data_IF_093083139495
#
_entry.id   IF_093083139495
#
_cell.length_a   1.000
_cell.length_b   1.000
_cell.length_c   1.000
_cell.angle_alpha   90.00
_cell.angle_beta   90.00
_cell.angle_gamma   90.00
#
_symmetry.space_group_name_H-M   'P 1'
#
loop_
_entity.id
_entity.type
_entity.pdbx_description
1 polymer ?
#
# COMPACT_ATOMS: atom_id res chain seq x y z
N UNK A 1 4.04 3.31 -27.94
CA UNK A 1 5.03 3.23 -27.33
C UNK A 1 5.01 3.21 -25.54
N UNK A 2 5.29 1.68 -25.72
CA UNK A 2 5.28 1.74 -23.97
C UNK A 2 6.20 2.68 -22.82
N UNK A 3 5.45 3.36 -22.00
CA UNK A 3 6.33 4.34 -21.51
C UNK A 3 7.24 3.84 -20.10
N UNK A 4 8.61 3.73 -20.69
CA UNK A 4 9.67 3.18 -19.81
C UNK A 4 9.29 4.32 -18.10
N UNK A 5 9.36 3.51 -17.44
CA UNK A 5 9.86 3.85 -15.77
C UNK A 5 10.75 5.17 -15.61
N UNK A 6 11.05 6.21 -15.47
CA UNK A 6 12.29 6.97 -15.52
C UNK A 6 12.68 6.24 -13.62
N UNK A 7 14.17 6.34 -13.92
CA UNK A 7 15.06 5.02 -13.14
C UNK A 7 15.42 6.82 -11.96
N UNK A 8 15.23 5.75 -10.76
CA UNK A 8 15.41 7.05 -9.20
C UNK A 8 16.81 7.58 -9.16
N UNK A 9 16.94 9.18 -9.04
CA UNK A 9 18.32 9.15 -8.91
C UNK A 9 18.93 9.21 -8.23
N UNK A 10 18.70 8.20 -7.01
CA UNK A 10 19.43 8.02 -5.94
C UNK A 10 19.40 6.71 -4.89
N UNK A 11 20.02 6.74 -4.23
CA UNK A 11 19.83 4.99 -3.45
C UNK A 11 18.58 5.12 -2.63
N UNK A 12 18.29 6.29 -1.99
CA UNK A 12 17.01 6.36 -1.35
C UNK A 12 15.79 5.63 -2.22
N UNK A 13 15.52 6.69 -3.26
CA UNK A 13 14.90 6.08 -4.67
C UNK A 13 15.02 4.96 -5.09
N UNK A 14 15.85 4.15 -5.79
CA UNK A 14 16.53 2.99 -5.82
C UNK A 14 15.87 1.66 -4.49
N UNK A 15 16.38 1.79 -3.14
CA UNK A 15 15.62 1.50 -2.22
C UNK A 15 14.00 1.13 -1.70
N UNK A 16 13.56 2.28 -1.69
CA UNK A 16 12.06 2.72 -2.12
C UNK A 16 11.61 2.14 -3.08
N UNK A 17 11.83 1.50 -4.59
CA UNK A 17 11.17 0.84 -5.44
C UNK A 17 11.55 -0.26 -5.22
N UNK A 18 12.79 -0.77 -4.27
CA UNK A 18 12.57 -2.06 -4.79
C UNK A 18 11.67 -2.81 -3.19
N UNK A 19 11.99 -1.78 -2.69
CA UNK A 19 10.29 -1.80 -1.39
C UNK A 19 9.52 -1.97 -1.55
N UNK A 20 8.94 -1.15 -2.83
CA UNK A 20 7.41 -1.08 -3.65
C UNK A 20 7.38 -2.54 -4.33
N UNK A 21 8.29 -2.77 -5.01
CA UNK A 21 8.51 -4.16 -6.11
C UNK A 21 8.02 -5.46 -5.16
N UNK A 22 8.47 -5.44 -3.62
CA UNK A 22 9.06 -6.41 -3.13
C UNK A 22 7.26 -6.86 -2.56
N UNK A 23 6.70 -5.41 -2.27
CA UNK A 23 5.92 -5.87 -1.43
C UNK A 23 4.12 -5.85 -2.79
N UNK A 24 4.61 -5.32 -3.78
CA UNK A 24 3.73 -5.83 -5.19
C UNK A 24 4.19 -7.23 -5.52
N UNK A 25 5.52 -7.44 -5.51
CA UNK A 25 4.80 -9.27 -5.64
C UNK A 25 4.26 -10.14 -5.00
N UNK A 26 4.16 -9.81 -3.32
CA UNK A 26 3.11 -10.38 -2.38
C UNK A 26 2.21 -10.46 -2.63
N UNK A 27 1.71 -9.35 -3.34
CA UNK A 27 -0.11 -8.82 -3.17
C UNK A 27 -0.05 -9.30 -4.32
N UNK A 28 0.31 -9.48 -5.48
CA UNK A 28 0.11 -10.02 -6.73
C UNK A 28 -0.06 -11.59 -6.71
N UNK A 29 1.11 -12.33 -5.97
CA UNK A 29 1.59 -13.06 -5.73
C UNK A 29 2.43 -14.18 -7.30
N UNK A 30 3.31 -12.95 -7.34
CA UNK A 30 4.01 -13.04 -8.69
C UNK A 30 5.44 -13.12 -8.05
N UNK A 31 6.33 -13.90 -7.93
CA UNK A 31 7.87 -13.71 -7.24
C UNK A 31 8.57 -13.03 -8.06
N UNK A 32 8.62 -13.35 -9.11
CA UNK A 32 9.54 -12.90 -10.44
C UNK A 32 8.89 -11.67 -11.31
N UNK A 33 8.31 -11.37 -10.69
CA UNK A 33 7.53 -10.06 -11.51
C UNK A 33 8.76 -9.01 -11.39
N UNK A 34 8.96 -8.30 -12.28
CA UNK A 34 9.98 -7.03 -12.37
C UNK A 34 9.22 -5.48 -12.43
N UNK A 35 9.85 -4.36 -11.83
CA UNK A 35 9.48 -3.21 -11.93
C UNK A 35 9.29 -2.89 -13.96
N UNK A 36 9.78 -3.67 -14.45
CA UNK A 36 9.45 -2.73 -15.69
C UNK A 36 7.81 -3.30 -16.00
N UNK A 37 7.96 -5.04 -16.15
CA UNK A 37 6.70 -5.47 -16.24
C UNK A 37 5.30 -5.11 -15.25
N UNK A 38 5.36 -4.65 -14.33
CA UNK A 38 4.54 -4.22 -13.27
C UNK A 38 4.23 -2.82 -13.38
N UNK A 39 5.34 -1.75 -13.67
CA UNK A 39 4.79 -0.43 -14.44
C UNK A 39 3.98 -0.70 -15.79
N UNK A 40 4.30 -1.42 -16.93
CA UNK A 40 3.65 -2.00 -18.03
C UNK A 40 2.00 -2.03 -17.79
N UNK A 41 1.55 -2.83 -16.53
CA UNK A 41 0.66 -3.63 -16.26
C UNK A 41 -0.03 -2.70 -15.84
N UNK A 42 0.16 -1.56 -14.96
CA UNK A 42 -0.78 -0.77 -13.80
C UNK A 42 -0.38 0.76 -14.29
N UNK A 43 0.73 1.20 -14.66
CA UNK A 43 0.84 2.95 -14.95
C UNK A 43 -0.82 3.48 -15.35
N UNK A 44 -1.19 2.62 -16.51
CA UNK A 44 -1.98 3.60 -17.24
C UNK A 44 -3.65 2.81 -17.00
N UNK A 45 -3.58 1.60 -16.02
CA UNK A 45 -5.33 1.48 -15.53
C UNK A 45 -5.11 1.93 -14.39
N UNK A 46 -6.07 3.33 -14.27
CA UNK A 46 -5.88 3.82 -12.91
C UNK A 46 -6.72 3.30 -11.78
N UNK A 47 -8.12 2.78 -12.09
CA UNK A 47 -8.24 1.70 -11.44
C UNK A 47 -7.31 0.69 -10.48
N UNK A 48 -6.63 -0.18 -11.74
CA UNK A 48 -6.08 -1.32 -10.79
C UNK A 48 -4.82 -1.12 -10.41
N UNK A 49 -4.11 0.45 -11.11
CA UNK A 49 -3.05 0.91 -9.99
C UNK A 49 -3.43 1.24 -8.86
N UNK A 50 -4.15 1.94 -8.52
CA UNK A 50 -4.81 2.44 -7.21
C UNK A 50 -5.30 1.28 -6.35
N UNK A 51 -5.73 0.35 -6.91
CA UNK A 51 -6.51 -0.56 -5.96
C UNK A 51 -4.94 -1.56 -5.49
N UNK A 52 -3.79 -1.38 -6.70
CA UNK A 52 -2.41 -1.80 -6.26
C UNK A 52 -1.84 -0.91 -4.88
N UNK A 53 -2.10 0.02 -5.35
CA UNK A 53 -1.39 0.99 -4.03
C UNK A 53 -1.91 0.94 -2.37
N UNK A 54 -3.35 0.47 -2.67
CA UNK A 54 -4.45 0.22 -1.27
C UNK A 54 -3.55 -0.62 -0.56
N UNK A 55 -3.29 -1.90 -1.63
CA UNK A 55 -3.19 -2.87 -1.19
C UNK A 55 -1.54 -3.13 -0.92
N UNK A 56 -0.71 -2.24 -1.55
CA UNK A 56 0.87 -2.68 -1.37
C UNK A 56 0.57 -2.06 0.11
N UNK A 57 -0.01 -0.67 0.37
CA UNK A 57 0.15 -0.03 1.41
C UNK A 57 -0.31 -0.94 2.91
N UNK A 58 -1.63 -1.37 2.72
CA UNK A 58 -1.87 -2.53 3.49
C UNK A 58 -1.27 -2.95 4.18
N UNK A 59 -0.78 -4.17 2.42
CA UNK A 59 0.30 -5.26 3.14
C UNK A 59 1.60 -4.45 3.78
N UNK A 60 2.68 -3.55 3.39
CA UNK A 60 3.90 -2.95 4.33
C UNK A 60 3.43 -2.58 5.70
N UNK A 61 1.86 -1.62 5.93
CA UNK A 61 2.10 -1.41 7.00
C UNK A 61 1.94 -3.01 7.85
N UNK A 62 1.21 -4.21 7.51
CA UNK A 62 1.42 -5.12 8.44
C UNK A 62 2.81 -5.91 8.44
N UNK A 63 3.59 -6.20 7.25
CA UNK A 63 4.78 -6.33 7.80
C UNK A 63 6.12 -5.29 8.64
N UNK A 64 5.21 -4.43 9.33
CA UNK A 64 6.08 -3.58 10.28
C UNK A 64 6.23 -2.25 9.93
N UNK A 65 6.43 -1.90 8.73
CA UNK A 65 6.55 -0.61 8.39
C UNK A 65 5.83 0.95 8.70
N UNK A 66 6.83 1.58 9.31
CA UNK A 66 5.88 2.50 9.79
C UNK A 66 5.00 3.65 8.52
N UNK A 67 3.82 4.25 8.96
CA UNK A 67 3.19 5.27 7.71
C UNK A 67 3.79 6.14 6.75
N UNK A 68 5.41 6.92 7.67
CA UNK A 68 6.07 7.91 6.74
C UNK A 68 7.10 7.21 6.12
N UNK A 69 7.50 5.84 6.17
CA UNK A 69 7.98 4.79 5.17
C UNK A 69 7.30 4.18 4.50
N UNK A 70 6.06 3.89 4.41
CA UNK A 70 5.61 3.48 3.44
C UNK A 70 5.05 4.56 2.67
N UNK A 71 4.63 5.79 3.25
CA UNK A 71 4.44 7.20 1.98
C UNK A 71 5.86 6.96 1.35
N UNK A 72 6.82 6.95 1.73
CA UNK A 72 8.19 6.85 1.06
C UNK A 72 8.14 5.97 0.12
N UNK A 73 7.73 4.66 -0.10
CA UNK A 73 7.74 3.35 -0.55
C UNK A 73 6.32 3.51 -1.91
N UNK A 74 5.60 4.24 -1.65
CA UNK A 74 3.97 4.53 -2.78
C UNK A 74 4.88 5.52 -3.84
N UNK A 75 5.55 6.74 -3.14
CA UNK A 75 6.04 7.49 -4.29
C UNK A 75 7.07 6.46 -5.40
N UNK A 76 7.38 5.55 -5.17
CA UNK A 76 7.89 4.84 -6.31
C UNK A 76 6.41 3.60 -6.78
N UNK A 77 5.24 4.17 -6.72
CA UNK A 77 4.40 2.86 -7.31
C UNK A 77 4.38 3.58 -8.73
N UNK A 78 3.66 2.50 -9.92
CA UNK A 78 3.58 2.77 -11.01
C UNK A 78 2.77 3.76 -11.38
N UNK A 79 1.38 4.17 -10.82
CA UNK A 79 0.62 5.59 -10.97
C UNK A 79 0.99 6.33 -10.82
N UNK A 80 2.14 6.87 -9.64
CA UNK A 80 2.20 7.96 -9.05
C UNK A 80 3.49 8.58 -9.73
N UNK A 81 4.21 7.33 -10.90
CA UNK A 81 5.93 7.76 -11.72
C UNK A 81 5.15 8.07 -12.82
N UNK A 82 4.12 7.05 -13.25
CA UNK A 82 3.52 8.00 -14.86
C UNK A 82 2.54 9.05 -14.89
N UNK A 83 1.86 9.73 -13.56
CA UNK A 83 1.33 10.72 -13.36
C UNK A 83 2.54 11.79 -13.35
N UNK A 84 3.61 11.84 -12.39
CA UNK A 84 4.40 12.93 -12.47
C UNK A 84 4.96 12.84 -13.69
N UNK A 85 5.62 11.95 -14.24
CA UNK A 85 6.77 11.94 -15.09
C UNK A 85 6.30 11.46 -16.66
N UNK A 86 5.15 10.75 -17.31
CA UNK A 86 4.81 11.10 -18.06
C UNK A 86 3.14 12.21 -18.75
N UNK A 87 2.59 11.70 -17.51
CA UNK A 87 1.56 13.13 -17.79
C UNK A 87 1.77 14.35 -17.01
N UNK A 88 2.83 14.68 -16.60
CA UNK A 88 3.32 15.84 -15.75
C UNK A 88 2.17 16.68 -14.86
N UNK A 89 1.38 15.66 -13.99
CA UNK A 89 0.91 15.79 -12.81
C UNK A 89 1.68 16.45 -11.71
N UNK A 90 1.32 17.74 -11.35
CA UNK A 90 2.55 18.02 -10.64
C UNK A 90 2.49 17.57 -8.77
N UNK A 91 3.67 17.24 -8.71
CA UNK A 91 4.31 16.42 -7.68
C UNK A 91 3.17 16.28 -6.23
N UNK A 92 3.15 17.73 -5.89
CA UNK A 92 2.36 17.98 -4.60
C UNK A 92 0.87 17.70 -4.77
N UNK A 93 -0.31 17.47 -5.32
CA UNK A 93 -1.13 16.71 -5.46
C UNK A 93 -1.23 14.94 -5.34
N UNK A 94 0.34 14.70 -6.17
CA UNK A 94 0.27 13.58 -6.01
C UNK A 94 1.44 12.61 -4.70
N UNK A 95 1.32 13.68 -3.88
CA UNK A 95 2.76 13.73 -2.39
C UNK A 95 1.17 13.59 -1.92
N UNK A 96 -0.14 14.17 -1.86
CA UNK A 96 -1.35 14.20 -1.00
C UNK A 96 -2.00 12.78 -1.24
N UNK A 97 -2.03 12.56 -2.76
CA UNK A 97 -2.79 11.08 -2.76
C UNK A 97 -1.95 9.72 -1.88
N UNK A 98 -0.14 9.95 -2.37
CA UNK A 98 0.29 8.89 -1.24
C UNK A 98 -0.21 8.78 0.31
N UNK A 99 -0.13 10.17 0.69
CA UNK A 99 -0.45 9.84 1.91
C UNK A 99 -2.30 9.69 2.51
N UNK A 100 -2.96 9.80 1.36
CA UNK A 100 -4.08 9.80 1.67
C UNK A 100 -4.35 8.08 1.62
N UNK A 101 -3.77 7.51 0.77
CA UNK A 101 -3.88 6.34 0.65
C UNK A 101 -2.96 5.43 1.75
N UNK A 102 -2.10 6.05 2.17
CA UNK A 102 -1.30 5.48 3.38
C UNK A 102 -2.25 5.50 4.80
N UNK A 103 -3.31 6.58 5.25
CA UNK A 103 -3.83 6.72 5.84
C UNK A 103 -5.39 6.20 5.93
N UNK A 104 -5.53 6.24 4.87
CA UNK A 104 -7.08 5.08 4.64
C UNK A 104 -6.29 3.31 5.10
N UNK A 105 -4.80 3.28 4.62
CA UNK A 105 -4.86 1.72 5.21
C UNK A 105 -4.53 1.32 6.41
N UNK A 106 -4.07 2.43 7.76
CA UNK A 106 -4.13 2.82 8.71
C UNK A 106 -5.12 2.65 9.21
N UNK A 107 -5.61 3.48 8.92
CA UNK A 107 -7.88 3.51 9.81
C UNK A 107 -7.90 2.03 9.34
N UNK A 108 -7.84 1.48 8.43
CA UNK A 108 -8.37 -0.20 7.89
C UNK A 108 -7.99 -1.09 9.19
N UNK A 109 -6.29 -0.86 9.02
CA UNK A 109 -5.86 -1.83 10.12
C UNK A 109 -6.39 -1.48 11.68
N UNK A 110 -6.17 -0.36 12.20
CA UNK A 110 -6.94 -0.23 13.76
C UNK A 110 -8.06 -0.37 13.43
N UNK A 111 -9.16 -0.37 12.68
CA UNK A 111 -10.52 -0.95 12.77
C UNK A 111 -10.43 -2.28 13.27
N UNK A 112 -9.24 -3.08 12.12
CA UNK A 112 -9.39 -4.53 12.26
C UNK A 112 -8.98 -5.14 13.66
N UNK A 113 -8.04 -4.14 14.19
CA UNK A 113 -7.35 -4.24 15.51
C UNK A 113 -8.34 -4.27 17.16
N UNK A 114 -9.38 -3.47 16.22
CA UNK A 114 -10.24 -2.72 17.23
C UNK A 114 -11.31 -3.81 17.29
N UNK A 115 -11.94 -4.14 16.11
CA UNK A 115 -13.00 -5.46 16.52
C UNK A 115 -12.18 -6.93 16.94
N UNK A 116 -10.87 -7.45 16.62
CA UNK A 116 -10.42 -8.60 17.27
C UNK A 116 -10.40 -8.07 18.57
N UNK A 117 -9.95 -7.08 19.07
CA UNK A 117 -9.79 -6.64 20.97
C UNK A 117 -11.51 -7.11 21.13
N UNK A 118 -12.28 -6.35 20.32
CA UNK A 118 -13.71 -6.94 21.09
C UNK A 118 -14.33 -8.01 21.22
N UNK A 119 -13.98 -9.11 20.32
CA UNK A 119 -14.71 -10.28 20.02
C UNK A 119 -13.22 -11.31 20.51
N UNK A 120 -12.55 -10.95 21.51
CA UNK A 120 -11.50 -11.35 22.25
C UNK A 120 -12.35 -11.39 23.74
N UNK A 121 -13.24 -10.58 24.30
CA UNK A 121 -13.38 -10.20 25.51
C UNK A 121 -14.75 -10.69 25.90
N UNK A 122 -14.98 -11.50 24.78
CA UNK A 122 -17.32 -12.29 24.81
C UNK A 122 -16.96 -13.91 25.73
N UNK A 123 -16.13 -14.15 26.32
CA UNK A 123 -16.34 -15.35 27.15
C UNK A 123 -16.04 -15.29 28.41
N UNK A 124 -17.09 -15.17 29.35
CA UNK A 124 -17.57 -15.90 30.40
C UNK A 124 -18.46 -15.03 30.90
N UNK A 125 -19.97 -15.21 30.67
CA UNK A 125 -21.19 -15.01 31.54
C UNK A 125 -21.72 -16.41 31.53
N UNK A 126 -21.39 -16.47 33.08
CA UNK A 126 -21.73 -17.58 32.81
C UNK A 126 -23.45 -18.06 33.49
N UNK A 127 -24.35 -18.44 32.58
CA UNK A 127 -25.38 -18.96 33.01
C UNK A 127 -26.21 -19.30 34.23
N UNK A 128 -26.62 -18.55 34.78
CA UNK A 128 -28.15 -19.20 35.72
C UNK A 128 -27.67 -19.37 37.07
N UNK A 129 -28.03 -18.59 38.34
CA UNK A 129 -28.51 -19.18 39.68
C UNK A 129 -29.83 -18.40 39.94
N UNK A 130 -30.63 -18.25 39.63
CA UNK A 130 -31.23 -17.70 40.37
C UNK A 130 -32.57 -18.79 41.30
N UNK A 131 -32.50 -19.02 42.31
CA UNK A 131 -33.60 -19.72 43.50
C UNK A 131 -32.98 -20.75 43.60
N UNK A 132 -32.61 -21.45 44.86
CA UNK A 132 -33.50 -21.13 46.43
C UNK A 132 -33.21 -21.07 47.23
#
# INVERSE_FOLDING_TARGET
MAAKPKEPENEAGKQARQQYLEQARRVIGEANLDYTALYQRFAQNDWAAIKLDDTVALAALKAGYSPKEVVGILHQSPYLQHQVHVNKVPLAPMSQYVRSTVMKAVQRLEKAQGVQKAQGRSVQRKPGMELE
#
